data_IF_775817697250
#
_entry.id   IF_775817697250
#
_cell.length_a   1.000
_cell.length_b   1.000
_cell.length_c   1.000
_cell.angle_alpha   90.00
_cell.angle_beta   90.00
_cell.angle_gamma   90.00
#
_symmetry.space_group_name_H-M   'P 1'
#
loop_
_entity.id
_entity.type
_entity.pdbx_description
1 polymer ?
#
# COMPACT_ATOMS: atom_id res chain seq x y z
N UNK A 1 -28.11 -8.99 23.05
CA UNK A 1 -26.23 -8.98 23.22
C UNK A 1 -26.12 -9.31 21.88
N UNK A 2 -25.68 -8.54 21.16
CA UNK A 2 -25.15 -9.50 20.06
C UNK A 2 -23.35 -10.07 20.53
N UNK A 3 -23.00 -11.00 20.95
CA UNK A 3 -21.93 -12.02 20.93
C UNK A 3 -20.79 -11.59 18.92
N UNK A 4 -19.56 -11.37 19.93
CA UNK A 4 -17.93 -12.02 19.24
C UNK A 4 -18.11 -11.14 17.32
N UNK A 5 -17.86 -10.12 17.43
CA UNK A 5 -17.73 -9.69 16.11
C UNK A 5 -16.41 -9.68 15.70
N UNK A 6 -15.61 -10.35 14.26
CA UNK A 6 -14.47 -10.28 14.15
C UNK A 6 -14.71 -8.75 13.45
N UNK A 7 -13.95 -7.79 13.52
CA UNK A 7 -13.76 -6.32 12.96
C UNK A 7 -13.90 -6.71 11.39
N UNK A 8 -14.46 -6.19 10.46
CA UNK A 8 -15.05 -5.99 9.12
C UNK A 8 -14.13 -5.24 8.23
N UNK A 9 -12.74 -5.76 8.31
CA UNK A 9 -11.97 -4.44 6.79
C UNK A 9 -12.54 -4.61 5.75
N UNK A 10 -13.51 -3.31 5.75
CA UNK A 10 -14.03 -3.65 4.62
C UNK A 10 -13.37 -2.91 3.17
N UNK A 11 -12.59 -2.16 3.16
CA UNK A 11 -12.32 -1.09 2.01
C UNK A 11 -10.44 -1.16 2.65
N UNK A 12 -9.71 -1.60 1.03
CA UNK A 12 -8.53 -1.77 0.88
C UNK A 12 -8.18 -0.93 0.10
N UNK A 13 -7.12 0.05 0.57
CA UNK A 13 -7.15 1.54 -0.41
C UNK A 13 -5.14 1.01 -1.06
N UNK A 14 -4.97 0.90 -1.95
CA UNK A 14 -3.36 0.71 -2.54
C UNK A 14 -2.98 1.99 -2.80
N UNK A 15 -1.96 2.75 -2.16
CA UNK A 15 -1.48 3.45 -2.67
C UNK A 15 -0.03 3.56 -3.39
N UNK A 16 0.24 4.48 -4.56
CA UNK A 16 1.25 3.86 -5.53
C UNK A 16 1.91 4.93 -6.10
N UNK A 17 3.18 4.91 -6.18
CA UNK A 17 4.15 6.09 -7.12
C UNK A 17 4.23 6.73 -7.92
N UNK A 18 3.46 7.38 -8.01
CA UNK A 18 3.07 8.45 -9.01
C UNK A 18 4.24 8.66 -10.42
N UNK A 19 5.58 8.56 -10.22
CA UNK A 19 6.89 8.38 -11.34
C UNK A 19 6.48 6.88 -11.48
N UNK A 20 6.37 5.89 -10.90
CA UNK A 20 6.04 4.34 -11.36
C UNK A 20 4.96 4.59 -12.52
N UNK A 21 3.81 5.28 -11.98
CA UNK A 21 2.35 5.14 -12.86
C UNK A 21 2.60 6.05 -13.64
N UNK A 22 3.42 6.71 -14.25
CA UNK A 22 3.54 6.87 -15.91
C UNK A 22 4.08 6.02 -16.80
N UNK A 23 4.37 5.26 -16.30
CA UNK A 23 4.46 4.15 -17.12
C UNK A 23 3.93 2.75 -16.50
N UNK A 24 3.13 2.66 -15.83
CA UNK A 24 2.72 1.47 -14.68
C UNK A 24 1.10 1.78 -14.66
N UNK A 25 -0.09 1.35 -15.37
CA UNK A 25 -1.31 1.13 -14.83
C UNK A 25 -1.87 1.13 -13.74
N UNK A 26 -1.20 0.23 -13.20
CA UNK A 26 -1.49 -0.20 -11.47
C UNK A 26 -2.16 -2.02 -11.89
N UNK A 27 -1.93 -1.99 -13.44
CA UNK A 27 -2.93 -3.69 -13.73
C UNK A 27 -2.23 -4.49 -12.32
N UNK A 28 -1.45 -4.86 -12.93
CA UNK A 28 -0.45 -6.12 -11.38
C UNK A 28 -1.07 -5.63 -10.51
N UNK A 29 -1.12 -4.42 -9.57
CA UNK A 29 -1.45 -4.35 -8.34
C UNK A 29 -3.41 -5.12 -8.28
N UNK A 30 -3.83 -4.64 -9.13
CA UNK A 30 -5.46 -4.74 -9.24
C UNK A 30 -5.27 -6.29 -9.38
N UNK A 31 -4.71 -6.94 -10.24
CA UNK A 31 -5.11 -8.50 -11.06
C UNK A 31 -4.77 -9.18 -9.62
N UNK A 32 -3.38 -8.81 -8.80
CA UNK A 32 -2.77 -9.35 -7.62
C UNK A 32 -4.33 -9.00 -6.65
N UNK A 33 -4.70 -8.30 -6.06
CA UNK A 33 -6.23 -8.29 -5.37
C UNK A 33 -7.01 -9.15 -5.65
N UNK A 34 -7.91 -9.47 -7.00
CA UNK A 34 -8.72 -9.37 -7.63
C UNK A 34 -8.61 -11.31 -7.49
N UNK A 35 -7.60 -11.60 -7.73
CA UNK A 35 -6.84 -12.96 -8.03
C UNK A 35 -6.10 -13.44 -6.45
N UNK A 36 -6.20 -12.50 -5.59
CA UNK A 36 -5.50 -12.91 -4.10
C UNK A 36 -4.61 -13.57 -3.89
N UNK A 37 -3.35 -13.20 -4.37
CA UNK A 37 -2.02 -12.88 -4.98
C UNK A 37 -1.46 -12.04 -3.79
N UNK A 38 -0.05 -12.39 -4.06
CA UNK A 38 0.96 -11.42 -2.97
C UNK A 38 1.01 -11.16 -1.94
N UNK A 39 0.88 -9.81 -1.57
CA UNK A 39 0.20 -9.20 -0.46
C UNK A 39 -1.65 -9.36 0.36
N UNK A 40 -2.00 -9.85 -0.82
CA UNK A 40 -3.44 -10.25 -0.50
C UNK A 40 -4.13 -11.36 -0.47
N UNK A 41 -3.32 -12.24 0.10
CA UNK A 41 -3.59 -13.81 0.19
C UNK A 41 -4.86 -14.30 1.38
N UNK A 42 -4.37 -13.61 2.25
CA UNK A 42 -5.28 -13.68 3.72
C UNK A 42 -6.32 -12.74 3.69
N UNK A 43 -6.64 -11.88 2.69
CA UNK A 43 -8.18 -11.32 2.44
C UNK A 43 -9.15 -11.85 2.62
N UNK A 44 -10.30 -11.61 2.88
CA UNK A 44 -11.33 -12.32 2.61
C UNK A 44 -12.40 -12.11 1.20
N UNK A 45 -12.80 -12.96 1.04
CA UNK A 45 -13.99 -12.65 -0.45
C UNK A 45 -14.61 -11.24 -0.35
N UNK A 46 -14.91 -10.37 -1.65
CA UNK A 46 -15.91 -9.27 -0.95
C UNK A 46 -15.37 -8.62 -1.06
N UNK A 47 -14.18 -7.71 -0.76
CA UNK A 47 -13.61 -6.69 -0.59
C UNK A 47 -13.54 -6.13 -1.74
N UNK A 48 -13.44 -4.59 -1.10
CA UNK A 48 -13.68 -3.54 -1.87
C UNK A 48 -12.60 -2.91 -2.06
N UNK A 49 -11.79 -2.33 -3.31
CA UNK A 49 -10.19 -1.70 -3.03
C UNK A 49 -10.90 -0.34 -3.89
N UNK A 50 -9.78 0.65 -3.51
CA UNK A 50 -9.41 2.17 -3.67
C UNK A 50 -7.87 2.02 -3.91
N UNK A 51 -7.06 2.52 -5.41
CA UNK A 51 -6.39 2.94 -5.82
C UNK A 51 -6.48 4.50 -6.15
N UNK A 52 -4.71 5.05 -5.23
CA UNK A 52 -4.64 6.38 -6.38
C UNK A 52 -3.34 6.54 -5.61
N UNK A 53 -2.49 7.38 -6.80
CA UNK A 53 -1.10 7.63 -6.68
C UNK A 53 -0.61 8.71 -5.29
N UNK A 54 0.56 8.34 -5.01
CA UNK A 54 0.88 9.27 -3.69
C UNK A 54 1.38 11.28 -4.74
N UNK A 55 0.99 11.10 -5.55
CA UNK A 55 0.49 12.82 -6.33
C UNK A 55 2.06 13.21 -6.05
N UNK A 56 3.48 12.28 -6.29
CA UNK A 56 4.95 12.78 -6.86
C UNK A 56 5.88 12.96 -5.40
N UNK A 57 6.79 13.09 -5.64
CA UNK A 57 8.33 13.69 -4.53
C UNK A 57 7.55 14.29 -3.72
N UNK A 58 7.63 14.84 -2.29
CA UNK A 58 7.80 13.57 -1.66
C UNK A 58 6.17 12.96 -0.94
N UNK A 59 4.95 12.76 -1.85
CA UNK A 59 3.77 12.27 -1.44
C UNK A 59 3.11 13.04 -0.50
N UNK A 60 3.49 13.90 -0.17
CA UNK A 60 2.40 15.16 0.24
C UNK A 60 0.57 15.18 -0.09
N UNK A 61 0.60 14.80 -1.30
CA UNK A 61 -0.82 15.02 -1.62
C UNK A 61 -1.79 13.98 -0.86
N UNK A 62 -1.01 13.01 -0.19
CA UNK A 62 -1.26 11.61 0.62
C UNK A 62 -2.14 12.33 1.94
N UNK A 63 -1.78 13.28 2.21
CA UNK A 63 -2.61 13.46 3.47
C UNK A 63 -4.03 14.36 3.06
N UNK A 64 -4.38 15.04 1.95
CA UNK A 64 -5.15 15.41 1.13
C UNK A 64 -6.35 14.09 0.70
N UNK A 65 -6.11 13.32 0.18
CA UNK A 65 -6.40 12.24 0.10
C UNK A 65 -7.04 11.76 0.62
N UNK A 66 -6.50 11.34 1.58
CA UNK A 66 -7.15 11.07 2.85
C UNK A 66 -7.88 11.26 3.78
N UNK A 67 -7.38 12.57 3.82
CA UNK A 67 -8.69 13.62 4.78
C UNK A 67 -10.12 13.00 3.65
N UNK A 68 -9.80 13.65 2.14
CA UNK A 68 -10.93 13.95 2.04
C UNK A 68 -11.56 11.84 1.42
N UNK A 69 -11.30 10.86 1.87
CA UNK A 69 -11.69 9.79 1.86
C UNK A 69 -12.07 9.52 2.98
N UNK A 70 -11.87 9.84 4.28
CA UNK A 70 -11.96 9.77 5.55
C UNK A 70 -13.26 10.71 5.42
N UNK A 71 -13.31 11.80 4.74
CA UNK A 71 -14.83 12.65 4.86
C UNK A 71 -16.01 11.94 4.51
N UNK A 72 -15.62 11.04 3.24
CA UNK A 72 -16.21 10.28 2.28
C UNK A 72 -16.51 9.11 3.22
N UNK A 73 -16.19 8.30 3.81
CA UNK A 73 -16.56 7.30 4.25
C UNK A 73 -17.33 8.00 5.42
N UNK A 74 -16.99 8.69 5.79
CA UNK A 74 -18.26 9.04 7.16
C UNK A 74 -19.33 9.17 6.69
N UNK A 75 -19.29 10.17 5.53
CA UNK A 75 -20.87 10.60 4.66
C UNK A 75 -21.27 9.87 4.29
N UNK A 76 -21.10 8.82 3.54
CA UNK A 76 -21.70 7.80 2.38
C UNK A 76 -21.85 6.26 3.08
N UNK A 77 -20.68 6.05 4.31
CA UNK A 77 -21.10 4.46 4.42
C UNK A 77 -20.86 4.48 6.08
N UNK A 78 -20.73 3.12 6.87
CA UNK A 78 -20.41 2.86 8.26
C UNK A 78 -19.04 2.22 8.03
N UNK A 79 -18.36 2.42 7.15
CA UNK A 79 -16.71 2.14 7.19
C UNK A 79 -16.30 3.51 8.35
N UNK A 80 -15.47 2.91 9.12
CA UNK A 80 -14.54 3.88 9.77
C UNK A 80 -13.05 3.88 9.51
N UNK A 81 -12.15 4.35 9.98
CA UNK A 81 -11.03 4.88 9.37
C UNK A 81 -10.07 3.67 10.02
N UNK A 82 -10.44 2.90 11.10
CA UNK A 82 -9.89 1.86 11.64
C UNK A 82 -10.38 0.46 10.63
N UNK A 83 -11.31 0.44 9.89
CA UNK A 83 -11.91 -0.57 8.98
C UNK A 83 -11.05 -0.78 7.52
N UNK A 84 -10.39 0.50 7.14
CA UNK A 84 -9.72 0.63 6.23
C UNK A 84 -7.66 0.21 6.55
N UNK A 85 -7.88 -1.01 5.48
CA UNK A 85 -6.37 -1.05 5.15
C UNK A 85 -5.52 -0.57 4.24
N UNK A 86 -4.67 0.76 4.50
CA UNK A 86 -3.61 0.80 3.10
C UNK A 86 -2.36 0.31 3.21
N UNK A 87 -2.78 -0.24 1.77
CA UNK A 87 -1.33 -0.71 1.21
C UNK A 87 -0.37 0.50 0.59
N UNK A 88 0.80 0.34 0.84
CA UNK A 88 1.81 0.93 0.36
C UNK A 88 2.22 0.13 -1.04
N UNK A 89 1.90 0.51 -2.40
CA UNK A 89 2.25 -1.08 -3.71
C UNK A 89 3.76 -0.85 -3.47
N UNK A 90 3.95 -2.07 -4.09
CA UNK A 90 5.03 -3.05 -4.15
C UNK A 90 6.46 -1.88 -4.50
N UNK A 91 5.94 -0.97 -5.89
CA UNK A 91 6.75 0.30 -6.40
C UNK A 91 7.55 1.22 -5.43
N UNK A 92 6.65 1.14 -4.26
CA UNK A 92 7.11 2.24 -3.14
C UNK A 92 8.09 1.49 -2.31
N UNK A 93 8.17 0.44 -1.99
CA UNK A 93 8.35 -0.51 -0.59
C UNK A 93 9.40 -0.91 -1.19
N UNK A 94 9.90 -1.48 -2.67
CA UNK A 94 10.40 -2.66 -2.73
C UNK A 94 11.58 -1.80 -4.06
N UNK A 95 12.45 -2.38 -3.83
CA UNK A 95 14.01 -1.99 -5.41
C UNK A 95 13.26 -3.09 -6.33
N UNK A 96 13.52 -2.48 -7.84
CA UNK A 96 12.27 -3.51 -8.68
C UNK A 96 13.48 -2.69 -9.91
N UNK A 97 12.71 -2.95 -11.33
CA UNK A 97 12.73 -2.60 -12.35
C UNK A 97 13.07 -0.91 -12.82
N UNK A 98 12.03 -0.13 -11.95
CA UNK A 98 11.74 1.11 -12.14
C UNK A 98 12.39 1.81 -11.36
N UNK A 99 12.95 1.44 -10.08
CA UNK A 99 14.18 2.45 -9.80
C UNK A 99 13.76 2.07 -8.03
N UNK A 100 14.84 2.37 -6.85
CA UNK A 100 14.94 1.68 -5.27
C UNK A 100 14.13 2.22 -4.95
N UNK A 101 13.99 1.70 -3.69
CA UNK A 101 12.71 1.91 -2.66
C UNK A 101 13.00 3.38 -2.63
N UNK A 102 11.52 3.79 -2.24
CA UNK A 102 11.10 5.42 -1.91
C UNK A 102 11.96 5.55 -0.54
N UNK A 103 12.53 6.68 -1.24
CA UNK A 103 12.79 7.35 0.57
C UNK A 103 12.12 7.69 1.07
N UNK A 104 10.71 8.49 0.85
CA UNK A 104 9.90 8.71 1.75
C UNK A 104 8.61 8.30 2.19
N UNK A 105 9.23 6.48 2.40
CA UNK A 105 8.16 5.34 2.84
C UNK A 105 7.51 6.13 3.75
N UNK A 106 8.67 6.21 4.76
CA UNK A 106 8.44 6.55 6.38
C UNK A 106 7.87 7.66 6.74
N UNK A 107 8.11 8.96 6.04
CA UNK A 107 7.17 9.81 5.65
C UNK A 107 6.02 9.82 5.26
N UNK A 108 6.10 8.89 4.35
CA UNK A 108 4.16 8.76 3.64
C UNK A 108 3.58 7.86 5.01
N UNK A 109 3.97 7.52 5.69
CA UNK A 109 3.61 6.08 6.65
C UNK A 109 3.37 7.33 8.08
N UNK A 110 3.86 8.08 8.16
CA UNK A 110 3.86 9.37 9.52
C UNK A 110 2.59 9.84 8.82
N UNK A 111 2.53 10.91 8.08
CA UNK A 111 1.24 11.14 7.47
C UNK A 111 0.00 10.68 7.47
N UNK A 112 -0.29 8.63 6.93
CA UNK A 112 -1.52 8.06 7.31
C UNK A 112 -1.76 7.73 9.05
N UNK A 113 -0.36 7.67 9.55
CA UNK A 113 -0.39 8.09 10.79
C UNK A 113 -1.46 8.77 11.72
N UNK A 114 -0.86 10.06 11.41
CA UNK A 114 -1.54 11.22 12.28
C UNK A 114 -3.00 11.43 11.20
N UNK A 115 -3.08 11.13 10.01
CA UNK A 115 -4.72 11.11 9.80
C UNK A 115 -5.77 9.69 10.63
N UNK A 116 -4.78 9.10 11.46
CA UNK A 116 -5.92 7.72 11.87
C UNK A 116 -5.75 6.33 11.47
N UNK A 117 -5.51 6.68 9.80
CA UNK A 117 -4.69 5.49 9.51
C UNK A 117 -4.12 4.43 9.88
N UNK A 118 -4.10 3.07 11.01
CA UNK A 118 -3.39 2.69 11.49
C UNK A 118 -2.64 1.41 11.01
N UNK A 119 -3.72 0.84 9.99
CA UNK A 119 -3.54 -0.61 9.54
C UNK A 119 -2.45 -0.35 8.22
N UNK A 120 -1.16 -0.02 7.85
CA UNK A 120 -0.53 -0.17 6.93
C UNK A 120 -0.08 -1.11 6.66
N UNK A 121 -0.16 -1.77 5.25
CA UNK A 121 1.06 -2.52 4.93
C UNK A 121 1.78 -2.07 3.65
N UNK A 122 3.20 -2.83 3.93
CA UNK A 122 3.64 -2.91 3.18
C UNK A 122 3.65 -3.95 1.55
N UNK A 123 3.69 -3.46 0.65
CA UNK A 123 3.77 -4.25 -1.10
C UNK A 123 2.22 -4.26 -1.32
N UNK A 124 2.68 -5.02 -2.37
CA UNK A 124 1.04 -5.45 -3.10
C UNK A 124 0.83 -6.45 -4.01
N UNK A 125 1.81 -6.50 -5.19
CA UNK A 125 2.25 -7.33 -6.10
C UNK A 125 3.48 -7.62 -5.87
N UNK A 126 3.54 -9.06 -6.11
CA UNK A 126 5.13 -9.81 -5.91
C UNK A 126 5.15 -10.46 -7.13
N UNK A 127 6.04 -9.59 -7.74
CA UNK A 127 7.07 -10.02 -9.09
C UNK A 127 7.70 -11.20 -8.65
N UNK A 128 7.59 -12.21 -9.27
CA UNK A 128 8.36 -13.34 -9.65
C UNK A 128 9.99 -13.26 -9.73
N UNK A 129 9.90 -12.25 -10.65
CA UNK A 129 11.29 -11.94 -11.55
C UNK A 129 11.85 -11.11 -10.60
N UNK A 130 10.93 -10.05 -10.19
CA UNK A 130 12.07 -9.61 -9.27
C UNK A 130 12.63 -9.78 -7.87
N UNK A 131 11.92 -11.05 -7.40
CA UNK A 131 11.97 -11.78 -6.43
C UNK A 131 13.23 -12.28 -6.66
N UNK A 132 13.56 -13.30 -8.02
CA UNK A 132 14.54 -13.55 -7.74
C UNK A 132 16.06 -12.99 -8.13
N UNK A 133 15.83 -11.76 -8.63
CA UNK A 133 16.58 -10.72 -9.04
C UNK A 133 16.78 -10.11 -7.20
N UNK A 134 16.54 -9.98 -6.18
CA UNK A 134 16.77 -9.99 -5.08
C UNK A 134 17.14 -10.96 -4.30
N UNK A 135 16.87 -12.09 -4.33
CA UNK A 135 17.53 -13.44 -3.96
C UNK A 135 19.44 -13.63 -4.56
N UNK A 136 19.54 -12.96 -5.89
CA UNK A 136 20.50 -13.01 -6.92
C UNK A 136 21.32 -11.75 -6.71
N UNK A 137 20.84 -10.71 -5.42
CA UNK A 137 21.48 -9.50 -4.92
C UNK A 137 21.73 -8.54 -5.93
N UNK A 138 21.02 -8.55 -7.12
CA UNK A 138 20.99 -7.48 -7.74
C UNK A 138 19.83 -6.29 -7.56
N UNK A 139 18.93 -6.59 -6.53
CA UNK A 139 17.94 -6.02 -6.38
C UNK A 139 18.27 -5.89 -4.43
N UNK A 140 18.20 -4.70 -4.15
CA UNK A 140 18.17 -4.63 -2.36
C UNK A 140 16.92 -5.50 -1.84
N UNK A 141 16.71 -5.83 -0.62
CA UNK A 141 15.65 -6.64 -0.13
C UNK A 141 16.00 -6.24 1.23
N UNK A 142 14.45 -5.20 1.16
CA UNK A 142 14.42 -4.72 2.42
C UNK A 142 13.41 -5.09 3.55
N UNK A 143 13.48 -6.31 3.54
CA UNK A 143 12.86 -7.25 5.00
C UNK A 143 13.31 -6.54 6.24
N UNK A 144 11.87 -6.04 7.31
CA UNK A 144 12.41 -5.56 8.29
C UNK A 144 13.88 -4.59 9.00
N UNK A 145 13.69 -3.62 8.92
CA UNK A 145 14.63 -2.63 9.47
C UNK A 145 15.34 -1.61 8.68
N UNK A 146 16.19 -0.92 9.21
CA UNK A 146 17.46 -0.20 8.05
C UNK A 146 18.44 -1.11 8.31
N UNK A 147 18.38 -1.44 6.74
CA UNK A 147 20.08 -1.70 6.68
C UNK A 147 20.75 -0.57 6.62
N UNK A 148 21.13 -0.50 7.58
CA UNK A 148 22.47 0.41 7.76
C UNK A 148 23.41 -0.25 6.85
N UNK A 149 24.36 0.04 6.13
CA UNK A 149 25.48 0.61 5.75
C UNK A 149 25.32 0.86 4.42
N UNK A 150 26.37 2.15 4.23
CA UNK A 150 26.44 2.73 3.02
C UNK A 150 26.91 2.15 1.82
N UNK A 151 26.02 2.19 0.44
CA UNK A 151 26.59 2.25 -0.35
C UNK A 151 26.75 3.77 -1.26
#
# INVERSE_FOLDING_TARGET
MPTGGFLVTSLIVIIQCQIAHNRCSGFACSHSFYERTGRFVDYPQGLRYLSFTCGGCCGKSVAAKMEHLARKLREKTDVGVDDVVVHLASCMVTDNHHYDRCPHVDYIKAILAKKGFRNVVEGSFISRTSTELRHRGVYCDYVDGPSAEGR
#
